data_IF_974760630250
#
_entry.id   IF_974760630250
#
_cell.length_a   1.000
_cell.length_b   1.000
_cell.length_c   1.000
_cell.angle_alpha   90.00
_cell.angle_beta   90.00
_cell.angle_gamma   90.00
#
_symmetry.space_group_name_H-M   'P 1'
#
loop_
_entity.id
_entity.type
_entity.pdbx_description
1 polymer ?
#
# COMPACT_ATOMS: atom_id res chain seq x y z
N UNK A 1 0.78 -10.89 -15.96
CA UNK A 1 1.90 -9.66 -15.91
C UNK A 1 0.71 -8.87 -15.73
N UNK A 2 1.20 -7.72 -14.39
CA UNK A 2 0.47 -6.41 -14.16
C UNK A 2 0.76 -5.41 -15.28
N UNK A 3 -0.27 -4.73 -16.27
CA UNK A 3 0.14 -3.75 -16.41
C UNK A 3 -0.15 -2.71 -16.87
N UNK A 4 0.74 -1.54 -16.25
CA UNK A 4 0.97 -0.34 -14.86
C UNK A 4 -0.56 0.57 -15.26
N UNK A 5 -1.34 0.85 -15.92
CA UNK A 5 -2.16 1.36 -16.38
C UNK A 5 -3.56 1.40 -15.79
N UNK A 6 -4.82 2.71 -15.37
CA UNK A 6 -5.65 2.37 -15.04
C UNK A 6 -6.48 1.45 -15.87
N UNK A 7 -6.49 1.49 -16.41
CA UNK A 7 -7.18 0.72 -18.05
C UNK A 7 -7.14 -0.73 -17.88
N UNK A 8 -6.19 -1.34 -17.63
CA UNK A 8 -5.91 -2.57 -17.29
C UNK A 8 -6.13 -3.07 -15.64
N UNK A 9 -5.94 -1.90 -15.00
CA UNK A 9 -6.90 -2.14 -13.77
C UNK A 9 -8.30 -2.53 -13.67
N UNK A 10 -8.77 -1.36 -14.24
CA UNK A 10 -10.44 -1.52 -14.15
C UNK A 10 -10.49 -2.96 -15.39
N UNK A 11 -9.75 -3.15 -16.39
CA UNK A 11 -10.09 -4.88 -16.58
C UNK A 11 -10.21 -5.69 -15.63
N UNK A 12 -9.19 -5.46 -14.98
CA UNK A 12 -9.45 -7.08 -13.75
C UNK A 12 -10.19 -6.32 -12.93
N UNK A 13 -10.24 -5.43 -12.52
CA UNK A 13 -11.60 -5.59 -12.04
C UNK A 13 -13.19 -6.16 -12.32
N UNK A 14 -13.40 -5.85 -13.76
CA UNK A 14 -14.71 -5.98 -14.30
C UNK A 14 -14.03 -7.74 -14.32
N UNK A 15 -13.04 -8.52 -14.66
CA UNK A 15 -12.61 -10.02 -14.67
C UNK A 15 -13.25 -10.59 -13.18
N UNK A 16 -12.87 -9.91 -12.31
CA UNK A 16 -13.08 -10.01 -10.66
C UNK A 16 -14.35 -10.09 -10.60
N UNK A 17 -15.15 -8.78 -10.83
CA UNK A 17 -16.55 -8.61 -9.95
C UNK A 17 -17.44 -9.93 -10.42
N UNK A 18 -17.55 -10.62 -11.29
CA UNK A 18 -18.28 -12.02 -11.08
C UNK A 18 -18.49 -12.61 -9.75
N UNK A 19 -16.72 -12.97 -9.37
CA UNK A 19 -16.22 -13.79 -8.51
C UNK A 19 -16.35 -12.94 -6.92
N UNK A 20 -16.77 -11.47 -6.63
CA UNK A 20 -16.34 -10.70 -5.60
C UNK A 20 -17.29 -10.60 -4.36
N UNK A 21 -18.32 -11.83 -4.44
CA UNK A 21 -19.17 -12.09 -3.57
C UNK A 21 -18.45 -13.44 -3.01
N UNK A 22 -19.79 -14.51 -2.97
CA UNK A 22 -19.24 -16.04 -2.20
C UNK A 22 -18.28 -16.78 -2.66
N UNK A 23 -18.29 -16.66 -3.98
CA UNK A 23 -16.51 -17.37 -4.78
C UNK A 23 -15.83 -16.84 -4.06
N UNK A 24 -15.50 -15.71 -3.73
CA UNK A 24 -14.13 -15.02 -3.15
C UNK A 24 -14.36 -15.34 -1.74
N UNK A 25 -15.05 -15.60 -0.85
CA UNK A 25 -15.48 -15.35 0.33
C UNK A 25 -15.14 -17.18 0.48
N UNK A 26 -15.68 -18.07 -0.30
CA UNK A 26 -14.69 -19.71 -0.01
C UNK A 26 -13.85 -19.68 -0.78
N UNK A 27 -12.70 -19.07 -1.76
CA UNK A 27 -11.62 -19.78 -2.70
C UNK A 27 -10.61 -18.93 -2.24
N UNK A 28 -10.98 -17.90 -1.44
CA UNK A 28 -9.88 -16.88 -0.97
C UNK A 28 -8.52 -16.96 -0.16
N UNK A 29 -8.33 -18.11 0.37
CA UNK A 29 -7.56 -18.49 1.00
C UNK A 29 -6.50 -19.47 -0.32
N UNK A 30 -7.25 -20.28 -1.03
CA UNK A 30 -6.15 -20.98 -1.68
C UNK A 30 -5.03 -20.79 -2.50
N UNK A 31 -4.35 -20.85 -2.73
CA UNK A 31 -2.92 -20.34 -3.77
C UNK A 31 -2.74 -21.57 -4.81
N UNK A 32 -3.11 -21.43 -5.86
CA UNK A 32 -3.01 -22.67 -6.94
C UNK A 32 -1.83 -22.15 -7.82
N UNK A 33 -0.73 -21.42 -7.24
CA UNK A 33 0.56 -20.39 -8.26
C UNK A 33 -0.25 -19.64 -9.02
N UNK A 34 1.05 -18.95 -9.89
CA UNK A 34 0.86 -17.60 -10.55
C UNK A 34 -0.29 -17.41 -11.35
N UNK A 35 -1.12 -18.30 -12.01
CA UNK A 35 -2.13 -18.70 -13.02
C UNK A 35 -3.55 -18.61 -12.11
N UNK A 36 -3.56 -18.24 -10.70
CA UNK A 36 -4.64 -17.94 -9.58
C UNK A 36 -5.55 -17.14 -10.29
N UNK A 37 -6.63 -17.57 -10.26
CA UNK A 37 -7.86 -15.68 -10.56
C UNK A 37 -9.16 -16.07 -9.56
N UNK A 38 -9.15 -16.76 -8.27
CA UNK A 38 -9.98 -17.19 -7.21
C UNK A 38 -9.52 -15.56 -6.32
N UNK A 39 -8.92 -14.49 -6.84
CA UNK A 39 -8.62 -13.12 -6.01
C UNK A 39 -8.63 -12.11 -6.37
N UNK A 40 -8.40 -11.14 -6.45
CA UNK A 40 -8.62 -10.04 -6.72
C UNK A 40 -7.84 -9.22 -7.98
N UNK A 41 -6.32 -9.01 -7.92
CA UNK A 41 -5.12 -9.05 -8.43
C UNK A 41 -5.00 -7.68 -8.16
N UNK A 42 -5.97 -6.48 -7.41
CA UNK A 42 -6.12 -5.43 -7.67
C UNK A 42 -4.67 -4.36 -6.58
N UNK A 43 -4.49 -5.00 -5.88
CA UNK A 43 -3.92 -4.22 -5.11
C UNK A 43 -2.14 -3.64 -5.96
N UNK A 44 -1.74 -3.88 -6.70
CA UNK A 44 -0.92 -2.73 -7.68
C UNK A 44 -1.52 -1.65 -7.84
N UNK A 45 -2.71 -2.18 -8.50
CA UNK A 45 -3.28 -0.92 -8.99
C UNK A 45 -3.83 0.02 -7.97
N UNK A 46 -4.63 -0.43 -6.46
CA UNK A 46 -4.63 -0.02 -5.50
C UNK A 46 -4.03 0.86 -4.52
N UNK A 47 -2.44 0.16 -4.43
CA UNK A 47 -1.42 0.89 -3.97
C UNK A 47 -1.14 2.32 -4.52
N UNK A 48 -1.23 2.55 -6.11
CA UNK A 48 -0.82 3.97 -6.82
C UNK A 48 -2.07 4.75 -7.20
N UNK A 49 -3.10 3.65 -6.35
CA UNK A 49 -4.49 4.72 -6.42
C UNK A 49 -4.69 4.87 -7.94
N UNK A 50 -4.48 3.72 -8.90
CA UNK A 50 -4.88 3.69 -10.94
C UNK A 50 -6.48 3.41 -10.46
N UNK A 51 -6.62 2.78 -9.69
CA UNK A 51 -8.47 2.51 -8.69
C UNK A 51 -7.83 3.33 -7.94
N UNK A 52 -9.60 3.33 -7.15
CA UNK A 52 -9.60 4.21 -5.95
C UNK A 52 -10.19 3.29 -4.89
N UNK A 53 -10.31 3.10 -3.75
CA UNK A 53 -10.61 2.01 -2.66
C UNK A 53 -12.24 2.46 -3.09
N UNK A 54 -13.06 3.38 -3.31
CA UNK A 54 -14.58 3.86 -3.33
C UNK A 54 -15.15 3.10 -4.85
N UNK A 55 -14.09 3.43 -5.92
CA UNK A 55 -14.25 2.81 -6.83
C UNK A 55 -14.57 1.29 -6.60
N UNK A 56 -13.53 0.26 -6.34
CA UNK A 56 -13.48 -1.11 -6.47
C UNK A 56 -15.10 -1.24 -5.19
N UNK A 57 -15.03 -0.55 -4.28
CA UNK A 57 -16.41 -1.30 -3.36
C UNK A 57 -17.46 -0.98 -4.22
N UNK A 58 -17.44 0.03 -4.73
CA UNK A 58 -19.04 0.91 -5.76
C UNK A 58 -19.07 -0.28 -6.58
N UNK A 59 -18.38 -0.78 -7.30
CA UNK A 59 -18.58 -1.82 -8.37
C UNK A 59 -18.48 -3.03 -7.76
N UNK A 60 -18.21 -3.52 -7.11
CA UNK A 60 -18.97 -4.65 -6.13
C UNK A 60 -20.19 -4.93 -5.51
N UNK A 61 -20.48 -3.58 -5.00
CA UNK A 61 -21.79 -3.61 -4.39
C UNK A 61 -23.04 -3.41 -5.37
N UNK A 62 -22.39 -2.69 -6.52
CA UNK A 62 -23.69 -2.94 -7.95
C UNK A 62 -24.26 -4.14 -8.12
N UNK A 63 -23.09 -5.00 -8.19
CA UNK A 63 -23.34 -6.61 -8.46
C UNK A 63 -23.79 -7.87 -7.36
N UNK A 64 -23.33 -7.32 -6.54
CA UNK A 64 -23.49 -8.25 -5.20
C UNK A 64 -24.26 -7.36 -4.07
N UNK A 65 -24.94 -7.79 -3.27
CA UNK A 65 -25.59 -7.37 -1.85
C UNK A 65 -24.44 -7.28 -0.72
N UNK A 66 -24.63 -6.18 -0.07
CA UNK A 66 -23.65 -6.56 1.01
C UNK A 66 -23.26 -7.80 1.46
N UNK A 67 -24.59 -8.35 1.96
CA UNK A 67 -24.48 -9.71 2.67
C UNK A 67 -23.06 -10.71 2.61
N UNK A 68 -23.36 -10.59 0.65
CA UNK A 68 -23.14 -11.95 -0.06
C UNK A 68 -21.16 -11.47 -0.09
N UNK A 69 -20.67 -10.00 -0.67
CA UNK A 69 -19.46 -9.30 -0.47
C UNK A 69 -19.11 -8.73 0.31
N UNK A 70 -19.21 -9.13 1.81
CA UNK A 70 -18.89 -8.55 3.03
C UNK A 70 -17.33 -8.79 3.26
N UNK A 71 -17.02 -10.34 2.67
CA UNK A 71 -15.73 -10.61 3.03
C UNK A 71 -14.57 -9.88 2.27
N UNK A 72 -14.73 -9.31 0.52
CA UNK A 72 -14.24 -8.95 -0.11
C UNK A 72 -14.10 -7.52 0.18
N UNK A 73 -15.20 -7.01 0.47
CA UNK A 73 -15.45 -4.85 1.09
C UNK A 73 -14.35 -5.15 2.37
N UNK A 74 -14.98 -5.90 3.19
CA UNK A 74 -13.58 -6.40 4.23
C UNK A 74 -11.94 -6.18 4.27
N UNK A 75 -11.84 -6.57 3.31
CA UNK A 75 -9.98 -6.72 2.62
C UNK A 75 -9.45 -5.44 2.16
N UNK A 76 -10.64 -4.39 1.22
CA UNK A 76 -10.73 -3.60 1.09
C UNK A 76 -10.67 -2.23 2.04
N UNK A 77 -11.11 -3.05 3.24
CA UNK A 77 -10.96 -1.76 4.50
C UNK A 77 -9.80 -2.23 5.30
N UNK A 78 -9.59 -3.26 5.19
CA UNK A 78 -8.44 -4.14 5.75
C UNK A 78 -7.01 -2.90 5.55
N UNK A 79 -6.71 -2.87 4.17
CA UNK A 79 -5.88 -1.70 3.56
C UNK A 79 -5.63 -0.15 4.38
N UNK A 80 -7.03 0.22 4.56
CA UNK A 80 -7.59 1.44 4.88
C UNK A 80 -7.28 1.84 6.33
N UNK A 81 -7.49 0.48 7.04
CA UNK A 81 -6.91 0.47 8.44
C UNK A 81 -5.71 -0.17 8.58
N UNK A 82 -4.75 -0.69 7.71
CA UNK A 82 -3.78 -0.32 8.42
C UNK A 82 -2.85 1.03 8.21
N UNK A 83 -3.32 1.58 6.98
CA UNK A 83 -3.30 2.77 6.95
C UNK A 83 -3.47 3.76 7.98
N UNK A 84 -4.61 3.78 8.21
CA UNK A 84 -5.29 4.64 9.60
C UNK A 84 -4.06 4.19 10.91
N UNK A 85 -4.36 2.98 11.28
CA UNK A 85 -3.08 2.39 12.22
C UNK A 85 -1.92 3.08 12.05
N UNK A 86 -1.20 2.98 11.64
CA UNK A 86 -0.04 3.53 10.68
C UNK A 86 0.14 5.13 11.46
N UNK A 87 -0.77 5.91 10.47
CA UNK A 87 -1.02 7.80 11.03
C UNK A 87 -1.11 7.59 12.21
N UNK A 88 -1.70 7.15 13.21
CA UNK A 88 -1.70 7.26 14.50
C UNK A 88 -0.36 6.47 15.14
N UNK A 89 0.04 5.90 14.58
CA UNK A 89 1.51 5.64 15.28
C UNK A 89 2.87 5.07 14.15
N UNK A 90 3.15 6.88 14.01
CA UNK A 90 4.18 6.86 13.07
C UNK A 90 5.63 6.43 13.53
N UNK A 91 5.76 6.16 14.92
CA UNK A 91 6.83 5.97 15.51
C UNK A 91 6.83 4.13 14.87
N UNK A 92 6.59 3.46 14.88
CA UNK A 92 6.17 2.30 14.10
C UNK A 92 7.00 2.36 12.57
N UNK A 93 6.39 2.99 11.88
CA UNK A 93 7.32 2.66 10.61
C UNK A 93 9.06 3.62 11.02
N UNK A 94 9.12 4.52 11.34
CA UNK A 94 10.66 5.08 12.32
C UNK A 94 11.30 3.79 12.85
N UNK A 95 10.89 3.23 13.86
CA UNK A 95 11.21 2.47 14.72
C UNK A 95 11.67 1.16 12.98
N UNK A 96 10.93 0.79 12.76
CA UNK A 96 11.16 -0.50 11.58
C UNK A 96 12.49 -0.23 10.64
N UNK A 97 12.68 1.19 10.48
CA UNK A 97 13.27 1.92 9.23
C UNK A 97 15.14 1.99 10.44
N UNK A 98 15.00 2.41 11.21
CA UNK A 98 16.10 2.67 12.54
C UNK A 98 16.57 1.12 12.83
N UNK A 99 15.50 0.18 13.13
CA UNK A 99 15.95 -1.63 12.88
C UNK A 99 16.30 -2.24 11.79
N UNK A 100 15.90 -1.99 10.64
CA UNK A 100 16.39 -2.02 9.74
C UNK A 100 18.09 -1.90 9.11
N UNK A 101 18.20 -0.72 9.30
CA UNK A 101 19.44 -0.08 9.00
C UNK A 101 20.95 -0.49 9.96
N UNK A 102 20.55 -0.68 11.58
CA UNK A 102 21.41 -0.92 12.27
C UNK A 102 21.69 -2.36 11.97
N UNK A 103 20.42 -3.37 11.50
CA UNK A 103 20.65 -4.68 11.60
C UNK A 103 22.15 -5.04 9.85
N UNK A 104 21.44 -4.19 9.00
CA UNK A 104 22.24 -3.71 7.88
C UNK A 104 23.67 -3.37 8.22
N UNK A 105 23.92 -2.69 9.08
CA UNK A 105 24.87 -1.78 9.46
C UNK A 105 25.93 -3.05 10.07
N UNK A 106 25.53 -3.62 11.43
CA UNK A 106 26.46 -4.27 12.34
C UNK A 106 26.60 -5.99 11.63
N UNK A 107 25.30 -6.66 10.67
CA UNK A 107 25.26 -8.13 10.16
C UNK A 107 24.79 -8.71 11.41
N UNK A 108 24.02 -8.00 12.31
CA UNK A 108 24.13 -9.31 13.13
C UNK A 108 22.51 -9.93 12.99
N UNK A 109 22.87 -11.17 11.88
CA UNK A 109 21.92 -12.04 11.95
C UNK A 109 22.60 -13.46 11.19
N UNK A 110 22.17 -14.15 11.23
CA UNK A 110 22.88 -15.47 10.49
C UNK A 110 22.81 -14.89 8.79
N UNK A 111 24.14 -14.70 8.30
CA UNK A 111 24.10 -14.54 7.24
C UNK A 111 23.73 -15.19 5.95
N UNK A 112 24.57 -16.38 5.80
CA UNK A 112 24.46 -17.36 5.30
C UNK A 112 22.82 -18.06 4.58
N UNK A 113 22.34 -18.35 5.98
CA UNK A 113 20.41 -18.32 6.05
C UNK A 113 20.07 -17.44 5.30
N UNK A 114 19.90 -15.90 5.53
CA UNK A 114 19.66 -15.04 4.87
C UNK A 114 19.80 -14.94 3.17
N UNK A 115 20.92 -15.27 2.58
CA UNK A 115 21.06 -15.25 1.85
C UNK A 115 20.39 -16.39 1.19
N UNK A 116 20.73 -17.40 1.23
CA UNK A 116 19.99 -18.25 0.84
C UNK A 116 18.32 -18.45 1.25
N UNK A 117 17.85 -17.92 1.89
CA UNK A 117 16.63 -17.00 1.95
C UNK A 117 15.73 -16.05 0.93
N UNK A 118 17.00 -14.87 0.59
CA UNK A 118 16.56 -14.51 -0.63
C UNK A 118 17.05 -14.80 -2.04
N UNK A 119 17.51 -15.67 -1.71
CA UNK A 119 17.60 -16.61 -2.95
C UNK A 119 17.26 -17.72 -3.48
N UNK A 120 15.89 -18.34 -2.78
CA UNK A 120 15.42 -19.23 -2.74
C UNK A 120 16.01 -20.83 -2.69
N UNK A 121 16.74 -21.01 -1.91
CA UNK A 121 17.43 -22.01 -1.69
C UNK A 121 17.44 -22.65 -0.33
N UNK A 122 16.39 -22.58 0.12
CA UNK A 122 16.47 -22.54 1.80
C UNK A 122 16.26 -24.38 2.03
N UNK A 123 15.91 -24.95 0.97
CA UNK A 123 15.49 -26.56 0.68
C UNK A 123 14.11 -26.70 1.20
N UNK A 124 13.45 -25.43 1.51
CA UNK A 124 12.27 -25.53 2.00
C UNK A 124 11.33 -25.45 0.53
N UNK A 125 10.51 -26.49 -0.07
CA UNK A 125 10.09 -26.40 -1.32
C UNK A 125 9.42 -25.28 -1.78
N UNK A 126 8.05 -24.93 -1.01
CA UNK A 126 7.64 -24.05 -0.93
C UNK A 126 8.30 -22.61 -1.11
N UNK A 127 8.80 -22.57 0.10
CA UNK A 127 9.73 -21.15 0.17
C UNK A 127 10.49 -20.63 -1.25
N UNK A 128 11.25 -21.80 -1.03
CA UNK A 128 12.09 -21.58 -2.52
C UNK A 128 10.95 -20.80 -3.71
N UNK A 129 10.03 -21.58 -4.37
CA UNK A 129 9.49 -21.14 -5.17
C UNK A 129 8.60 -20.02 -5.28
N UNK A 130 8.15 -19.88 -3.40
CA UNK A 130 7.24 -18.06 -3.76
C UNK A 130 8.70 -16.94 -3.82
N UNK A 131 9.74 -17.34 -3.33
CA UNK A 131 10.97 -16.12 -3.34
C UNK A 131 11.25 -15.86 -5.00
N UNK A 132 11.17 -17.26 -6.28
CA UNK A 132 10.98 -16.68 -7.13
C UNK A 132 9.80 -16.34 -7.97
N UNK A 133 8.50 -16.37 -7.57
CA UNK A 133 7.07 -15.90 -7.69
C UNK A 133 7.30 -14.67 -7.33
N UNK A 134 7.73 -14.11 -6.40
CA UNK A 134 7.98 -12.88 -5.40
C UNK A 134 8.64 -11.96 -6.77
N UNK A 135 10.26 -12.34 -6.61
CA UNK A 135 11.07 -11.89 -7.46
C UNK A 135 10.97 -11.63 -9.09
N UNK A 136 9.97 -12.57 -9.75
CA UNK A 136 10.06 -12.77 -11.23
C UNK A 136 8.32 -11.98 -11.53
N UNK A 137 7.46 -12.44 -10.55
CA UNK A 137 6.34 -11.52 -11.06
C UNK A 137 6.15 -9.72 -10.03
N UNK A 138 6.67 -9.91 -8.98
CA UNK A 138 6.37 -8.40 -8.39
C UNK A 138 5.18 -9.44 -7.26
N UNK A 139 4.68 -10.46 -7.19
CA UNK A 139 3.49 -10.53 -6.31
C UNK A 139 3.16 -11.76 -5.28
N UNK A 140 2.65 -11.90 -4.58
CA UNK A 140 2.82 -12.99 -3.78
C UNK A 140 1.07 -12.96 -3.56
N UNK A 141 0.22 -14.16 -3.11
CA UNK A 141 -1.19 -14.50 -2.63
C UNK A 141 -0.74 -14.12 -1.07
N UNK A 142 -1.75 -13.55 -0.47
CA UNK A 142 -1.82 -12.99 1.25
C UNK A 142 -1.65 -14.34 1.93
N UNK A 143 -2.22 -15.25 1.73
CA UNK A 143 -1.73 -16.70 2.64
C UNK A 143 -0.66 -17.21 2.52
N UNK A 144 0.12 -16.84 1.25
CA UNK A 144 1.05 -17.11 1.16
C UNK A 144 2.23 -16.39 1.40
N UNK A 145 1.82 -14.89 1.95
CA UNK A 145 2.29 -14.34 2.47
C UNK A 145 2.76 -14.29 4.24
N UNK A 146 1.51 -14.49 4.63
CA UNK A 146 1.58 -15.15 5.79
C UNK A 146 2.71 -16.39 6.34
N UNK A 147 2.66 -17.33 5.35
CA UNK A 147 3.57 -18.37 5.51
C UNK A 147 4.60 -18.48 5.53
N UNK A 148 5.30 -17.48 4.58
CA UNK A 148 6.45 -16.99 4.15
C UNK A 148 6.99 -16.21 5.38
N UNK A 149 6.32 -15.02 5.83
CA UNK A 149 6.80 -14.40 6.92
C UNK A 149 6.90 -15.12 8.49
N UNK A 150 6.11 -16.27 8.19
CA UNK A 150 6.02 -16.98 9.58
C UNK A 150 7.67 -18.42 9.45
N UNK A 151 8.08 -18.57 8.26
CA UNK A 151 9.05 -19.40 7.81
C UNK A 151 10.37 -18.79 7.90
N UNK A 152 9.96 -17.51 7.69
CA UNK A 152 11.09 -16.52 7.93
C UNK A 152 11.55 -16.33 9.19
N UNK A 153 10.78 -16.21 10.26
CA UNK A 153 10.98 -15.60 11.62
C UNK A 153 11.19 -17.04 12.49
N UNK A 154 10.36 -18.56 12.57
CA UNK A 154 10.44 -19.26 13.39
C UNK A 154 10.94 -20.27 13.08
N UNK A 155 10.55 -20.70 11.37
CA UNK A 155 11.79 -21.81 10.92
C UNK A 155 13.67 -21.40 10.58
N UNK A 156 13.75 -20.15 10.23
CA UNK A 156 15.12 -19.45 9.53
C UNK A 156 15.68 -19.01 10.89
N UNK A 157 15.23 -18.50 11.69
CA UNK A 157 15.37 -17.57 13.06
C UNK A 157 15.75 -16.56 12.55
N UNK A 158 15.37 -15.28 11.06
CA UNK A 158 15.76 -14.56 10.71
C UNK A 158 15.01 -13.14 11.22
N UNK A 159 15.79 -11.90 10.93
CA UNK A 159 15.19 -10.79 11.91
C UNK A 159 14.04 -10.40 10.51
N UNK A 160 12.38 -10.28 11.32
CA UNK A 160 11.46 -10.21 10.84
C UNK A 160 11.64 -8.55 9.68
N UNK A 161 12.58 -7.52 10.00
CA UNK A 161 12.29 -6.23 9.40
C UNK A 161 12.98 -6.87 8.49
N UNK A 162 14.50 -7.58 8.15
CA UNK A 162 14.93 -8.14 6.50
C UNK A 162 13.80 -8.92 5.64
N UNK A 163 12.71 -9.67 6.43
CA UNK A 163 12.11 -10.17 5.25
C UNK A 163 11.00 -9.06 4.77
N UNK A 164 10.40 -8.17 6.10
CA UNK A 164 9.75 -7.17 5.03
C UNK A 164 10.60 -6.37 4.23
N UNK A 165 11.39 -5.75 4.70
CA UNK A 165 12.32 -5.14 3.66
C UNK A 165 12.60 -6.32 2.27
N UNK A 166 12.75 -7.29 2.21
CA UNK A 166 12.57 -8.39 1.05
C UNK A 166 11.23 -7.81 0.03
N UNK A 167 10.21 -8.19 0.59
CA UNK A 167 8.96 -7.79 0.22
C UNK A 167 8.94 -6.75 0.17
N UNK A 168 9.33 -5.25 0.43
CA UNK A 168 8.77 -4.28 0.23
C UNK A 168 9.83 -3.65 -1.12
N UNK A 169 11.22 -4.69 -1.66
CA UNK A 169 11.57 -4.10 -2.58
C UNK A 169 11.36 -4.37 -3.76
N UNK A 170 10.24 -5.97 -3.73
CA UNK A 170 10.38 -7.02 -4.64
C UNK A 170 8.44 -6.53 -5.11
N UNK A 171 7.42 -6.80 -4.12
CA UNK A 171 6.17 -6.10 -4.26
C UNK A 171 5.91 -4.63 -5.21
N UNK A 172 5.19 -5.04 -6.25
CA UNK A 172 4.74 -4.21 -6.74
C UNK A 172 3.49 -3.35 -5.61
N UNK A 173 2.76 -4.14 -5.22
CA UNK A 173 1.87 -3.57 -3.95
C UNK A 173 2.63 -3.31 -2.81
N UNK A 174 3.85 -3.06 -2.51
CA UNK A 174 4.51 -3.01 -1.45
C UNK A 174 4.27 -1.63 -1.01
N UNK A 175 3.37 -1.77 0.08
CA UNK A 175 2.74 -0.19 1.28
C UNK A 175 3.72 -0.80 2.10
N UNK A 176 3.77 0.76 2.97
CA UNK A 176 4.61 1.55 4.43
C UNK A 176 3.56 0.61 5.35
N UNK A 177 2.64 0.50 5.22
CA UNK A 177 1.67 0.17 6.65
C UNK A 177 1.15 -1.57 6.70
N UNK A 178 0.88 -2.04 5.48
CA UNK A 178 0.78 -3.24 4.68
C UNK A 178 1.53 -4.01 5.26
N UNK A 179 2.43 -3.85 4.39
CA UNK A 179 3.58 -4.42 4.65
C UNK A 179 3.99 -5.02 6.16
N UNK A 180 4.27 -3.95 7.00
CA UNK A 180 4.80 -3.51 7.99
C UNK A 180 4.23 -4.40 9.12
N UNK A 181 2.91 -3.55 9.76
CA UNK A 181 2.25 -4.52 10.21
C UNK A 181 1.62 -5.93 9.91
N UNK A 182 1.73 -6.36 9.14
CA UNK A 182 1.69 -7.63 8.48
C UNK A 182 2.43 -8.19 8.83
N UNK A 183 3.60 -7.89 8.92
CA UNK A 183 5.17 -8.93 9.54
C UNK A 183 4.94 -8.85 10.98
N UNK A 184 4.64 -7.81 11.63
CA UNK A 184 3.94 -7.80 13.00
C UNK A 184 3.19 -8.65 13.39
N UNK A 185 1.93 -8.83 12.57
CA UNK A 185 1.36 -9.36 12.94
C UNK A 185 1.73 -10.98 13.45
N UNK A 186 2.32 -11.38 11.98
CA UNK A 186 3.13 -12.49 12.29
C UNK A 186 3.81 -13.03 13.29
N UNK A 187 4.79 -12.25 13.33
CA UNK A 187 5.86 -11.84 14.43
C UNK A 187 5.31 -11.73 16.10
N UNK A 188 4.02 -11.61 16.26
CA UNK A 188 2.78 -11.25 17.52
C UNK A 188 3.41 -9.93 17.89
N UNK A 189 4.22 -8.89 17.41
CA UNK A 189 4.14 -7.53 18.09
C UNK A 189 2.99 -6.77 17.97
N UNK A 190 2.23 -7.11 16.55
CA UNK A 190 0.67 -5.90 16.67
C UNK A 190 -0.01 -6.49 17.74
N UNK A 191 -0.49 -7.80 17.70
CA UNK A 191 -1.35 -8.14 19.23
C UNK A 191 -0.29 -9.23 20.16
N UNK A 192 0.02 -8.21 20.99
CA UNK A 192 1.37 -8.90 21.79
C UNK A 192 0.96 -10.37 22.27
N UNK A 193 1.93 -11.59 21.88
CA UNK A 193 1.92 -12.37 22.61
C UNK A 193 1.03 -13.16 21.17
N UNK A 194 0.25 -13.12 20.12
CA UNK A 194 -0.09 -13.72 18.94
C UNK A 194 0.44 -13.94 18.33
N UNK A 195 1.19 -14.99 17.63
CA UNK A 195 2.12 -14.86 16.52
C UNK A 195 0.70 -15.76 15.71
N UNK A 196 1.49 -16.12 14.13
CA UNK A 196 1.09 -16.87 13.37
C UNK A 196 2.09 -17.81 13.01
N UNK A 197 1.73 -19.37 13.32
CA UNK A 197 2.54 -20.15 13.12
C UNK A 197 2.02 -21.45 11.59
N UNK A 198 2.71 -20.70 10.60
CA UNK A 198 2.36 -21.86 9.28
C UNK A 198 2.96 -23.13 9.21
N UNK A 199 2.10 -24.13 9.15
CA UNK A 199 2.16 -25.60 9.07
C UNK A 199 1.77 -26.11 8.37
N UNK A 200 2.73 -27.65 7.63
CA UNK A 200 2.78 -28.06 6.83
C UNK A 200 1.34 -28.53 6.20
N UNK A 201 0.48 -29.29 7.55
CA UNK A 201 -0.65 -29.57 6.51
C UNK A 201 -1.99 -28.08 6.22
N UNK A 202 -1.51 -26.80 6.68
CA UNK A 202 -2.69 -25.87 6.38
C UNK A 202 -1.79 -25.38 5.15
N UNK A 203 -0.36 -25.22 4.35
CA UNK A 203 0.19 -25.13 2.82
C UNK A 203 -0.15 -26.41 2.36
N UNK A 204 -0.47 -27.79 2.30
CA UNK A 204 -0.41 -28.58 1.54
C UNK A 204 -1.89 -28.53 1.63
N UNK A 205 -2.67 -28.00 2.70
CA UNK A 205 -4.11 -27.88 2.29
C UNK A 205 -4.74 -26.80 1.03
N UNK A 206 -3.90 -25.53 1.43
CA UNK A 206 -4.56 -24.29 0.72
C UNK A 206 -3.55 -24.10 -0.32
N UNK A 207 -2.67 -25.01 -0.93
CA UNK A 207 -2.48 -24.87 -2.11
C UNK A 207 -2.88 -26.29 -2.79
N UNK A 208 -3.57 -26.92 -2.76
CA UNK A 208 -4.42 -27.89 -3.45
C UNK A 208 -2.87 -29.19 -3.55
N UNK A 209 -2.17 -29.41 -2.55
CA UNK A 209 -1.17 -30.29 -2.71
C UNK A 209 0.00 -30.15 -3.43
N UNK A 210 0.32 -28.55 -3.94
CA UNK A 210 0.93 -28.23 -4.52
C UNK A 210 2.19 -28.37 -3.92
N UNK A 211 2.22 -27.68 -2.21
CA UNK A 211 3.72 -28.39 -1.80
C UNK A 211 3.11 -28.85 -0.43
N UNK A 212 4.14 -29.23 0.16
CA UNK A 212 3.93 -30.44 1.55
C UNK A 212 5.28 -30.23 2.65
N UNK A 213 6.01 -29.14 2.53
CA UNK A 213 6.84 -29.00 3.65
C UNK A 213 7.72 -29.81 4.38
N UNK A 214 8.39 -30.01 4.84
CA UNK A 214 9.13 -31.13 6.27
C UNK A 214 9.77 -29.51 6.69
N UNK A 215 10.55 -29.73 8.36
CA UNK A 215 11.15 -29.20 8.80
C UNK A 215 10.96 -28.11 9.33
N UNK A 216 9.73 -27.61 8.88
CA UNK A 216 8.50 -26.14 9.80
C UNK A 216 8.92 -26.38 11.12
N UNK A 217 9.17 -24.71 12.02
CA UNK A 217 8.51 -25.04 13.43
C UNK A 217 8.17 -25.19 13.81
N UNK A 218 7.56 -26.18 14.74
CA UNK A 218 6.49 -26.28 15.25
C UNK A 218 6.10 -25.81 16.84
N UNK A 219 6.76 -24.45 16.76
CA UNK A 219 6.16 -23.05 18.20
C UNK A 219 6.46 -21.95 17.43
N UNK A 220 5.67 -21.06 17.68
CA UNK A 220 6.10 -19.23 17.38
C UNK A 220 6.09 -18.90 18.79
N UNK A 221 7.45 -18.55 19.08
CA UNK A 221 7.71 -17.71 20.09
C UNK A 221 7.43 -16.06 20.16
N UNK A 222 6.18 -15.34 20.42
CA UNK A 222 5.91 -14.36 20.40
C UNK A 222 7.43 -13.42 20.47
N UNK A 223 7.99 -12.61 19.26
CA UNK A 223 8.67 -11.24 19.59
C UNK A 223 8.32 -10.27 20.73
N UNK A 224 9.50 -10.01 21.62
CA UNK A 224 8.99 -8.76 22.31
C UNK A 224 9.97 -7.20 21.34
N UNK A 225 9.05 -6.68 22.14
CA UNK A 225 10.15 -5.11 21.27
C UNK A 225 9.40 -3.88 22.86
N UNK A 226 10.52 -2.75 22.89
CA UNK A 226 10.45 -1.70 23.78
C UNK A 226 8.80 -1.20 23.50
N UNK A 227 7.93 -0.71 24.60
CA UNK A 227 6.46 0.01 24.80
C UNK A 227 6.39 0.95 23.53
N UNK A 228 5.60 1.02 22.95
CA UNK A 228 5.40 2.36 21.53
C UNK A 228 5.18 3.13 22.04
N UNK A 229 5.48 4.40 21.80
CA UNK A 229 4.27 5.44 22.28
C UNK A 229 2.51 5.47 22.08
N UNK A 230 2.29 6.40 23.06
CA UNK A 230 0.67 6.31 22.79
C UNK A 230 0.07 6.86 21.24
N UNK A 231 -0.81 5.91 21.06
CA UNK A 231 -1.49 6.67 19.65
C UNK A 231 -1.32 8.09 19.71
N UNK A 232 -1.45 9.06 18.09
CA UNK A 232 -0.95 10.38 17.70
C UNK A 232 -2.90 10.24 17.14
N UNK A 233 -3.83 11.74 17.31
CA UNK A 233 -4.51 12.11 16.53
C UNK A 233 -4.55 11.95 15.23
N UNK A 234 -5.24 11.48 14.50
CA UNK A 234 -5.24 11.82 12.99
C UNK A 234 -5.36 14.01 12.76
N UNK A 235 -4.61 14.34 12.02
CA UNK A 235 -4.96 15.60 11.54
C UNK A 235 -5.91 16.04 10.91
N UNK A 236 -6.90 17.27 11.00
CA UNK A 236 -8.09 17.62 10.26
C UNK A 236 -7.46 17.66 8.98
N UNK A 237 -8.05 17.56 7.34
CA UNK A 237 -8.14 17.39 6.61
C UNK A 237 -7.85 18.76 5.86
N UNK A 238 -6.75 19.10 5.52
CA UNK A 238 -6.87 20.93 5.48
C UNK A 238 -8.42 21.32 4.13
N UNK A 239 -8.71 21.94 4.05
CA UNK A 239 -9.91 22.80 3.70
C UNK A 239 -9.79 23.96 2.95
N UNK A 240 -8.92 24.66 3.38
CA UNK A 240 -8.65 26.16 2.70
C UNK A 240 -8.55 26.02 1.16
N UNK A 241 -8.82 26.69 0.60
CA UNK A 241 -8.72 26.95 -1.15
C UNK A 241 -6.97 27.79 -0.66
N UNK A 242 -5.83 27.30 -1.46
CA UNK A 242 -5.04 28.38 -2.06
C UNK A 242 -5.22 29.47 -3.42
N UNK A 243 -4.84 30.62 -3.00
CA UNK A 243 -5.42 31.86 -4.03
C UNK A 243 -4.01 31.80 -5.06
N UNK A 244 -4.29 31.97 -6.63
CA UNK A 244 -2.79 32.37 -7.98
C UNK A 244 -2.37 30.92 -8.43
N UNK A 245 -1.38 30.97 -8.45
CA UNK A 245 -1.22 29.87 -9.70
C UNK A 245 -1.11 28.92 -9.23
N UNK A 246 -1.80 27.82 -8.87
CA UNK A 246 -1.30 26.04 -8.23
C UNK A 246 -0.85 24.82 -9.20
N UNK A 247 0.22 24.69 -9.00
CA UNK A 247 0.26 22.95 -9.48
C UNK A 247 -0.06 22.35 -8.67
N UNK A 248 -0.44 21.32 -9.18
CA UNK A 248 -0.30 19.92 -8.75
C UNK A 248 0.78 18.87 -8.91
N UNK A 249 0.94 18.74 -7.89
CA UNK A 249 2.19 17.53 -7.95
C UNK A 249 1.73 16.13 -7.32
N UNK A 250 1.90 15.38 -8.48
CA UNK A 250 1.13 13.48 -8.15
C UNK A 250 2.45 13.04 -7.81
N UNK A 251 2.56 12.01 -6.85
CA UNK A 251 3.23 10.78 -6.47
C UNK A 251 2.94 9.60 -6.27
N UNK A 252 3.37 8.32 -6.34
CA UNK A 252 3.12 7.29 -6.34
C UNK A 252 1.95 6.50 -5.33
N UNK A 253 1.85 7.49 -4.15
CA UNK A 253 0.59 6.81 -3.39
C UNK A 253 -0.73 7.25 -4.16
N UNK A 254 -1.01 8.10 -4.67
CA UNK A 254 -2.02 8.70 -5.49
C UNK A 254 -1.99 8.93 -7.02
N UNK A 255 -2.41 8.52 -7.77
CA UNK A 255 -2.20 9.08 -9.70
C UNK A 255 -3.72 9.03 -10.17
N UNK A 256 -4.74 9.32 -9.53
CA UNK A 256 -5.80 9.81 -9.76
C UNK A 256 -6.41 10.77 -9.44
N UNK A 257 -5.88 11.87 -10.07
CA UNK A 257 -5.86 13.26 -9.76
C UNK A 257 -7.44 13.29 -10.80
N UNK A 258 -8.06 13.57 -11.14
CA UNK A 258 -9.03 13.67 -11.93
C UNK A 258 -10.57 13.23 -10.43
N UNK A 259 -10.83 12.19 -9.87
CA UNK A 259 -11.62 11.78 -8.65
C UNK A 259 -10.76 12.73 -7.48
N UNK A 260 -9.69 13.09 -7.32
CA UNK A 260 -9.25 14.03 -6.23
C UNK A 260 -9.79 14.96 -6.47
N UNK A 261 -9.86 15.87 -7.41
CA UNK A 261 -10.16 17.00 -8.13
C UNK A 261 -11.51 17.00 -8.12
N UNK A 262 -12.63 16.07 -8.47
CA UNK A 262 -13.70 16.12 -8.07
C UNK A 262 -14.29 16.10 -6.59
N UNK A 263 -13.31 15.00 -5.84
CA UNK A 263 -13.73 15.31 -4.14
C UNK A 263 -13.43 17.09 -3.72
N UNK A 264 -12.67 17.37 -4.67
CA UNK A 264 -12.35 19.03 -4.11
C UNK A 264 -12.10 20.30 -5.09
N UNK A 265 -13.38 20.64 -5.29
CA UNK A 265 -13.87 21.14 -6.84
C UNK A 265 -13.08 22.80 -6.68
N UNK A 266 -12.78 22.93 -5.32
CA UNK A 266 -11.76 23.85 -5.37
C UNK A 266 -9.95 23.89 -5.86
N UNK A 267 -9.70 22.73 -6.48
CA UNK A 267 -8.63 22.18 -7.21
C UNK A 267 -8.88 21.87 -8.57
N UNK A 268 -9.10 23.07 -9.25
CA UNK A 268 -9.66 23.13 -10.75
C UNK A 268 -8.93 24.42 -11.20
N UNK A 269 -8.90 23.61 -13.05
CA UNK A 269 -8.44 25.32 -13.92
C UNK A 269 -9.44 26.49 -13.67
N UNK A 270 -10.51 26.55 -12.66
CA UNK A 270 -11.42 27.91 -12.53
C UNK A 270 -10.93 28.37 -11.16
N UNK A 271 -10.17 28.07 -10.32
CA UNK A 271 -9.08 27.96 -8.91
C UNK A 271 -8.10 28.15 -9.32
N UNK A 272 -7.57 28.42 -10.33
CA UNK A 272 -5.73 28.47 -10.41
C UNK A 272 -4.89 27.75 -10.76
N UNK A 273 -5.50 26.30 -10.85
CA UNK A 273 -4.62 25.00 -11.48
C UNK A 273 -4.08 25.79 -12.93
N UNK A 274 -2.53 25.66 -13.25
CA UNK A 274 -2.08 26.02 -13.85
C UNK A 274 -0.84 25.02 -14.52
N UNK A 275 -0.54 24.19 -13.66
CA UNK A 275 0.39 23.17 -14.29
C UNK A 275 -0.12 21.93 -13.21
N UNK A 276 0.39 20.86 -13.94
CA UNK A 276 0.52 19.41 -13.20
C UNK A 276 2.20 18.69 -13.19
N UNK A 277 2.44 18.24 -12.66
CA UNK A 277 4.05 17.23 -12.07
C UNK A 277 3.42 15.97 -11.93
N UNK A 278 4.69 15.72 -12.31
CA UNK A 278 4.34 13.25 -11.05
C UNK A 278 6.05 13.38 -11.06
N UNK A 279 5.90 12.75 -10.11
CA UNK A 279 7.15 12.69 -10.13
C UNK A 279 7.26 11.40 -8.74
N UNK A 280 7.96 10.13 -8.84
CA UNK A 280 8.16 9.07 -8.11
C UNK A 280 9.47 8.37 -7.23
N UNK A 281 9.47 8.06 -6.78
CA UNK A 281 11.06 7.44 -6.37
C UNK A 281 10.61 5.95 -5.74
N UNK A 282 10.42 4.65 -6.21
CA UNK A 282 10.51 3.37 -5.73
C UNK A 282 11.65 2.75 -4.72
N UNK A 283 12.75 3.43 -5.40
CA UNK A 283 13.94 3.12 -4.45
C UNK A 283 14.39 3.55 -2.83
N UNK A 284 13.32 4.83 -2.71
CA UNK A 284 12.95 5.37 -1.49
C UNK A 284 12.54 4.12 -0.26
N UNK A 285 11.65 3.40 -0.72
CA UNK A 285 11.24 2.09 0.23
C UNK A 285 12.36 1.19 0.64
N UNK A 286 13.61 1.28 0.52
CA UNK A 286 14.56 0.47 0.50
C UNK A 286 15.92 1.07 0.63
N UNK A 287 16.49 1.32 1.57
CA UNK A 287 18.29 1.50 1.61
C UNK A 287 18.72 0.50 0.37
N UNK A 288 18.45 -0.94 0.33
CA UNK A 288 18.68 -1.18 -0.97
C UNK A 288 18.40 -1.16 -2.39
N UNK A 289 16.85 -0.48 -2.51
CA UNK A 289 16.63 0.09 -3.71
C UNK A 289 15.17 -0.82 -3.74
N UNK A 290 14.69 -0.85 -4.69
CA UNK A 290 13.58 -1.72 -5.36
C UNK A 290 14.07 -2.09 -6.32
N UNK A 291 13.62 -3.64 -6.70
CA UNK A 291 13.71 -4.31 -7.60
C UNK A 291 13.37 -3.94 -9.39
N UNK A 292 13.60 -3.87 -10.24
CA UNK A 292 13.51 -3.37 -11.48
C UNK A 292 11.90 -3.33 -12.18
N UNK A 293 11.48 -5.04 -11.45
CA UNK A 293 9.71 -4.73 -12.00
C UNK A 293 9.37 -3.56 -11.50
N UNK A 294 9.75 -3.25 -9.76
CA UNK A 294 8.79 -2.84 -9.11
C UNK A 294 9.37 -0.97 -9.37
N UNK A 295 10.31 -0.75 -9.78
CA UNK A 295 10.99 0.55 -10.44
C UNK A 295 9.86 0.68 -11.88
N UNK A 296 10.29 0.04 -12.79
CA UNK A 296 9.48 -0.24 -14.23
C UNK A 296 8.08 -0.12 -14.11
N UNK A 297 7.36 -0.72 -12.95
CA UNK A 297 5.73 -0.89 -12.83
C UNK A 297 5.39 0.80 -12.43
N UNK A 298 6.48 1.15 -11.24
CA UNK A 298 6.30 2.65 -10.84
C UNK A 298 6.36 3.37 -11.64
N UNK A 299 7.44 3.49 -12.69
CA UNK A 299 7.59 4.51 -13.83
C UNK A 299 5.90 4.40 -14.78
N UNK A 300 6.10 3.44 -15.12
CA UNK A 300 4.97 3.21 -16.16
C UNK A 300 3.14 4.04 -15.78
N UNK A 301 3.40 3.46 -14.04
CA UNK A 301 2.13 4.11 -13.62
C UNK A 301 2.20 5.21 -13.44
N UNK A 302 3.08 6.04 -13.09
CA UNK A 302 2.96 7.73 -12.75
C UNK A 302 3.03 8.37 -14.22
N UNK A 303 3.14 7.42 -15.32
CA UNK A 303 2.92 8.17 -16.51
C UNK A 303 1.69 7.84 -17.24
N UNK A 304 1.14 7.08 -17.18
CA UNK A 304 -0.54 6.83 -17.40
C UNK A 304 -0.77 8.02 -16.31
N UNK A 305 -0.71 7.82 -15.00
CA UNK A 305 -1.26 8.77 -14.02
C UNK A 305 -1.16 10.31 -14.87
N UNK A 306 0.02 10.70 -15.05
CA UNK A 306 0.28 12.38 -15.48
C UNK A 306 -0.28 12.24 -16.59
N UNK A 307 -0.39 12.07 -17.49
CA UNK A 307 -0.96 11.48 -19.13
C UNK A 307 -2.55 11.42 -18.94
N UNK A 308 -3.22 10.57 -17.90
CA UNK A 308 -4.58 11.00 -17.36
C UNK A 308 -4.97 12.37 -16.95
N UNK A 309 -4.51 12.84 -15.91
CA UNK A 309 -3.98 13.65 -15.45
C UNK A 309 -4.38 15.16 -16.10
N UNK A 310 -3.26 15.24 -17.26
CA UNK A 310 -3.36 16.12 -18.30
C UNK A 310 -4.61 16.59 -19.01
N UNK A 311 -4.64 15.20 -19.54
CA UNK A 311 -6.49 15.62 -20.25
C UNK A 311 -7.93 15.60 -19.26
N UNK A 312 -7.98 15.17 -18.21
CA UNK A 312 -9.13 15.17 -17.65
C UNK A 312 -9.42 16.54 -16.94
N UNK A 313 -7.58 17.11 -16.59
CA UNK A 313 -7.81 18.85 -16.08
C UNK A 313 -7.54 19.68 -16.86
N UNK A 314 -7.60 19.31 -18.34
CA UNK A 314 -7.20 20.52 -19.37
C UNK A 314 -6.06 21.07 -18.99
N UNK A 315 -4.84 20.69 -18.61
CA UNK A 315 -3.85 21.26 -18.20
C UNK A 315 -2.27 20.58 -18.70
N UNK A 316 -1.35 21.57 -18.78
CA UNK A 316 -0.13 20.92 -18.94
C UNK A 316 0.71 20.03 -17.94
N UNK A 317 0.73 18.97 -18.25
CA UNK A 317 1.80 18.11 -17.28
C UNK A 317 3.18 17.55 -17.91
N UNK A 318 4.05 17.18 -16.73
CA UNK A 318 5.59 16.62 -17.07
C UNK A 318 5.58 15.91 -15.84
N UNK A 319 6.68 14.89 -16.29
CA UNK A 319 7.55 13.83 -15.19
C UNK A 319 8.27 14.60 -15.00
N UNK A 320 9.02 15.14 -13.45
CA UNK A 320 10.30 15.67 -13.10
C UNK A 320 11.06 14.06 -12.94
N UNK A 321 12.55 14.51 -13.60
CA UNK A 321 13.36 13.57 -13.82
C UNK A 321 13.36 12.80 -11.93
N UNK A 322 13.40 13.41 -10.96
CA UNK A 322 13.53 13.12 -9.28
C UNK A 322 12.41 13.43 -8.95
N UNK A 323 12.49 13.33 -7.28
CA UNK A 323 11.86 13.62 -6.50
C UNK A 323 12.72 14.68 -5.27
N UNK A 324 13.24 15.36 -5.65
CA UNK A 324 14.29 15.89 -4.35
C UNK A 324 13.64 17.46 -4.49
N UNK A 325 14.03 18.36 -3.60
CA UNK A 325 13.35 19.64 -3.79
C UNK A 325 13.69 20.81 -4.19
N UNK A 326 15.03 20.70 -4.80
CA UNK A 326 15.34 21.48 -5.73
C UNK A 326 14.70 21.52 -7.41
N UNK A 327 14.51 20.22 -7.42
CA UNK A 327 13.86 19.56 -9.15
C UNK A 327 12.07 20.44 -8.73
N UNK A 328 11.55 19.82 -7.60
CA UNK A 328 10.61 20.73 -7.64
C UNK A 328 10.32 22.47 -7.62
N UNK A 329 11.52 22.71 -7.04
CA UNK A 329 11.67 24.32 -6.83
C UNK A 329 11.99 24.84 -8.44
N UNK A 330 12.65 23.93 -9.32
CA UNK A 330 12.83 24.51 -10.76
C UNK A 330 11.61 24.59 -11.40
N UNK A 331 10.77 23.67 -10.97
CA UNK A 331 9.45 23.56 -11.92
C UNK A 331 8.46 24.63 -11.21
N UNK A 332 8.35 24.92 -9.83
CA UNK A 332 7.60 26.00 -9.42
C UNK A 332 7.83 27.07 -10.05
N UNK A 333 9.21 27.53 -9.86
CA UNK A 333 10.09 28.76 -10.36
C UNK A 333 9.51 28.99 -11.77
N UNK A 334 9.36 27.81 -12.97
CA UNK A 334 9.43 27.82 -14.27
C UNK A 334 7.96 28.07 -14.74
N UNK A 335 6.80 27.61 -13.78
CA UNK A 335 5.44 27.57 -13.79
C UNK A 335 4.90 29.28 -13.57
N UNK A 336 6.14 29.76 -12.53
CA UNK A 336 5.45 31.00 -11.35
C UNK A 336 4.28 30.47 -10.58
N UNK A 337 4.35 29.10 -10.06
CA UNK A 337 3.32 28.37 -8.89
C UNK A 337 3.28 29.85 -7.69
N UNK A 338 2.61 29.93 -7.31
CA UNK A 338 2.06 30.57 -5.51
C UNK A 338 1.72 29.45 -4.78
N UNK A 339 1.43 27.83 -5.17
CA UNK A 339 1.33 27.25 -4.31
C UNK A 339 1.56 25.67 -4.95
N UNK A 340 2.21 24.58 -4.14
CA UNK A 340 1.89 23.50 -5.00
C UNK A 340 1.02 22.88 -3.59
N UNK A 341 -0.10 21.94 -4.35
CA UNK A 341 -0.98 21.09 -4.02
C UNK A 341 -0.50 19.35 -4.18
N UNK A 342 -0.41 18.71 -3.26
CA UNK A 342 -0.33 17.02 -3.11
C UNK A 342 -1.58 16.18 -2.73
N UNK A 343 -1.45 15.25 -3.07
CA UNK A 343 -2.44 14.26 -2.90
C UNK A 343 -1.29 13.71 -1.33
N UNK A 344 -2.24 13.64 -0.02
CA UNK A 344 -2.12 13.16 0.99
C UNK A 344 -1.17 11.57 1.04
N UNK A 345 -0.17 11.81 1.11
CA UNK A 345 1.05 10.80 1.57
C UNK A 345 1.00 10.26 2.74
N UNK A 346 0.18 9.19 3.19
CA UNK A 346 0.79 7.92 4.37
C UNK A 346 1.75 8.03 4.70
N UNK A 347 1.89 7.90 6.44
CA UNK A 347 3.21 7.83 7.04
C UNK A 347 3.75 6.06 6.02
N UNK A 348 5.24 6.33 5.48
CA UNK A 348 6.44 6.05 4.91
C UNK A 348 6.92 6.82 3.98
N UNK A 349 7.94 6.47 3.34
CA UNK A 349 9.05 6.99 2.47
C UNK A 349 8.74 8.50 1.70
N UNK A 350 7.38 8.63 1.18
CA UNK A 350 6.37 9.44 0.60
C UNK A 350 6.37 10.42 1.52
N UNK A 351 5.38 10.07 2.43
CA UNK A 351 5.15 11.34 3.48
C UNK A 351 6.55 12.17 3.58
N UNK A 352 7.97 11.20 4.13
CA UNK A 352 8.81 12.26 4.53
C UNK A 352 9.49 12.55 3.66
N UNK A 353 9.00 12.82 2.46
CA UNK A 353 9.57 13.29 1.23
C UNK A 353 8.88 14.68 0.75
N UNK A 354 7.27 14.83 1.26
CA UNK A 354 6.60 15.67 1.02
C UNK A 354 7.05 16.56 2.41
N UNK A 355 7.15 16.06 3.75
CA UNK A 355 7.54 17.51 4.99
C UNK A 355 8.88 17.64 4.50
N UNK A 356 9.82 17.04 3.88
CA UNK A 356 11.08 17.84 3.30
C UNK A 356 10.76 19.12 2.61
N UNK A 357 9.75 18.74 1.29
CA UNK A 357 9.46 19.31 -0.03
C UNK A 357 9.07 20.76 0.41
N UNK A 358 7.64 20.25 1.43
CA UNK A 358 7.39 21.58 2.67
C UNK A 358 8.51 22.55 2.78
N UNK A 359 9.39 22.16 3.88
CA UNK A 359 10.25 23.19 3.99
C UNK A 359 11.12 23.84 3.49
N UNK A 360 11.28 23.15 1.77
CA UNK A 360 11.60 24.15 1.06
C UNK A 360 10.96 24.85 -0.04
N UNK A 361 10.09 24.26 0.03
CA UNK A 361 8.97 25.25 -1.20
C UNK A 361 8.66 26.85 0.32
N UNK A 362 8.67 26.60 1.72
CA UNK A 362 8.26 27.83 2.32
C UNK A 362 9.56 28.67 2.29
N UNK A 363 10.53 28.25 1.97
CA UNK A 363 11.94 29.04 1.85
C UNK A 363 11.80 30.00 0.59
N UNK A 364 10.97 29.70 -0.33
CA UNK A 364 10.48 30.09 -1.75
C UNK A 364 9.26 31.26 -1.63
N UNK A 365 8.93 31.13 -0.38
CA UNK A 365 7.16 31.70 -0.36
C UNK A 365 6.24 30.99 -1.53
N UNK A 366 6.67 29.91 -1.91
CA UNK A 366 5.25 28.70 -2.34
C UNK A 366 4.77 27.91 -1.15
N UNK A 367 3.31 28.27 -1.05
CA UNK A 367 2.83 27.47 -0.46
C UNK A 367 3.00 26.04 -0.80
N UNK A 368 2.90 25.21 0.28
CA UNK A 368 2.27 23.83 0.36
C UNK A 368 0.80 23.36 1.08
N UNK A 369 0.45 22.58 0.03
CA UNK A 369 -1.06 21.77 0.69
C UNK A 369 -1.35 20.34 0.03
N UNK A 370 -1.49 19.51 1.15
CA UNK A 370 -1.88 17.95 1.05
C UNK A 370 -3.23 18.02 1.09
N UNK A 371 -3.34 17.14 0.23
CA UNK A 371 -5.31 17.15 -0.09
C UNK A 371 -5.83 15.82 0.24
N UNK A 372 -6.18 15.58 1.76
CA UNK A 372 -6.44 14.16 1.97
C UNK A 372 -8.15 13.34 1.35
N UNK A 373 -7.77 12.35 1.04
CA UNK A 373 -9.43 11.63 0.25
C UNK A 373 -10.45 11.67 0.79
N UNK A 374 -11.46 12.08 1.20
CA UNK A 374 -12.92 11.99 1.97
C UNK A 374 -12.74 10.17 2.31
N UNK A 375 -12.30 8.81 1.97
CA UNK A 375 -11.98 7.65 2.17
C UNK A 375 -11.53 7.51 3.53
N UNK A 376 -10.53 8.12 3.10
CA UNK A 376 -9.46 8.12 4.66
C UNK A 376 -9.79 9.04 5.51
N UNK A 377 -9.86 10.41 5.29
CA UNK A 377 -10.72 10.85 6.45
C UNK A 377 -11.65 10.43 7.55
N UNK A 378 -12.42 9.60 6.35
CA UNK A 378 -13.73 9.17 7.30
C UNK A 378 -13.13 7.78 7.84
N UNK A 379 -12.44 7.18 7.41
CA UNK A 379 -12.14 5.70 7.80
C UNK A 379 -11.01 5.91 8.91
N UNK A 380 -9.94 6.29 8.71
CA UNK A 380 -8.46 6.37 9.65
C UNK A 380 -9.02 6.46 11.03
N UNK A 381 -9.80 7.74 11.28
CA UNK A 381 -10.16 7.92 12.98
C UNK A 381 -10.93 7.10 13.67
N UNK A 382 -11.15 5.69 13.01
CA UNK A 382 -11.71 4.30 13.96
C UNK A 382 -10.81 3.55 13.71
N UNK A 383 -9.39 3.48 13.63
CA UNK A 383 -8.15 2.51 12.81
C UNK A 383 -7.66 2.95 14.26
N UNK A 384 -7.87 3.03 15.56
CA UNK A 384 -7.31 3.52 16.75
C UNK A 384 -6.78 1.97 17.98
N UNK A 385 -7.88 1.23 17.46
CA UNK A 385 -7.64 0.10 18.03
C UNK A 385 -7.59 -1.58 17.15
N UNK A 386 -8.29 -2.69 17.57
CA UNK A 386 -8.12 -3.69 16.45
C UNK A 386 -8.95 -3.59 15.40
N UNK A 387 -8.80 -4.33 14.49
CA UNK A 387 -9.37 -4.54 13.30
C UNK A 387 -11.20 -4.94 13.60
N UNK A 388 -11.47 -5.60 15.02
CA UNK A 388 -13.04 -6.34 14.93
C UNK A 388 -13.60 -4.94 14.96
N UNK A 389 -13.31 -3.98 16.19
CA UNK A 389 -13.88 -2.73 16.06
C UNK A 389 -14.20 -1.67 15.20
N UNK A 390 -12.93 -1.74 14.48
CA UNK A 390 -13.18 -1.24 12.95
C UNK A 390 -14.23 -1.49 11.83
N UNK A 391 -13.95 -2.84 11.53
CA UNK A 391 -14.87 -3.69 11.22
C UNK A 391 -16.34 -3.47 11.27
N UNK A 392 -16.68 -2.92 12.69
CA UNK A 392 -18.07 -2.71 13.06
C UNK A 392 -18.37 -1.02 12.47
N UNK A 393 -17.51 -0.60 12.53
CA UNK A 393 -18.15 0.95 11.76
C UNK A 393 -17.91 1.01 10.31
N UNK A 394 -17.52 -0.50 9.10
CA UNK A 394 -17.73 -0.38 8.06
C UNK A 394 -19.20 0.32 7.23
N UNK A 395 -20.48 -0.54 7.99
CA UNK A 395 -21.41 -0.01 7.44
C UNK A 395 -22.05 1.46 7.33
N UNK A 396 -21.47 1.98 8.40
CA UNK A 396 -21.41 3.74 8.78
C UNK A 396 -20.24 4.41 7.49
N UNK A 397 -19.49 3.40 7.57
CA UNK A 397 -18.40 4.36 6.60
C UNK A 397 -19.05 4.07 5.07
N UNK A 398 -19.49 2.92 4.75
CA UNK A 398 -19.74 2.75 3.41
C UNK A 398 -21.00 3.90 2.98
N UNK A 399 -22.16 3.96 3.88
CA UNK A 399 -23.33 5.11 4.01
C UNK A 399 -22.89 6.25 3.48
N UNK A 400 -21.59 6.47 4.44
CA UNK A 400 -20.99 8.07 4.20
C UNK A 400 -20.61 8.33 3.19
N UNK A 401 -19.66 7.43 2.23
CA UNK A 401 -19.67 7.52 1.19
C UNK A 401 -20.84 7.49 0.06
N UNK A 402 -21.70 7.05 0.54
CA UNK A 402 -22.37 7.43 -0.53
C UNK A 402 -23.16 6.05 -1.27
N UNK A 403 -22.35 5.11 -0.77
CA UNK A 403 -22.23 3.83 -0.89
C UNK A 403 -23.56 2.62 -0.03
N UNK A 404 -24.67 2.96 -0.13
CA UNK A 404 -25.67 2.48 0.25
C UNK A 404 -25.98 0.89 -0.63
N UNK A 405 -25.88 0.27 0.39
CA UNK A 405 -27.18 -1.30 -0.22
C UNK A 405 -28.40 -1.24 -0.89
N UNK A 406 -28.60 -1.34 -1.65
CA UNK A 406 -30.18 -1.11 -2.81
C UNK A 406 -31.31 -2.25 -1.43
N UNK A 407 -31.09 -2.79 -0.48
CA UNK A 407 -31.55 -4.04 0.30
C UNK A 407 -31.92 -3.76 1.22
N UNK A 408 -32.55 -2.09 1.46
CA UNK A 408 -33.09 -1.53 2.65
C UNK A 408 -34.30 -0.59 2.40
N UNK A 409 -34.90 -1.03 1.08
CA UNK A 409 -36.36 -1.13 0.93
C UNK A 409 -36.97 -2.57 0.61
#
# INVERSE_FOLDING_TARGET
>A
MFIPTRAAGLESLADFLPRAGKDYARDRNHDTGPARDNVSGLSPYLRHRLLTEREVVSAVLERHPLGSCEKFVQEVFWRTYWKGWLEQRPDVWRRYRRDLADQRLTGDYPSATYDEAIAGRTGIDAMDAWVHELVDTGYLHNHTRMWFASIWIFTLGLPWQLGADFFYRHLLDGDAASNTLSWRWVAGLQTPGKTYLATAANISRYTDGRFSPSGLATSARALVEEPMPSPEAIPPAASAPVQGRVGLLLHEEDLDAASLCAEHPWLDATSGLVAIAGAADPDARSLAGASDVVRRFTASALEDGVVRASRALNSPARILPNVLPATVLEWAASERLDAVVVPYASVGPVQERMLALDAALASEAVAFLTVRRRWDSLAWPHAARGFFPFRARIPGLLHQQGLSSRDNT
#
